data_IF_851668957499
#
_entry.id   IF_851668957499
#
_cell.length_a   1.000
_cell.length_b   1.000
_cell.length_c   1.000
_cell.angle_alpha   90.00
_cell.angle_beta   90.00
_cell.angle_gamma   90.00
#
_symmetry.space_group_name_H-M   'P 1'
#
loop_
_entity.id
_entity.type
_entity.pdbx_description
1 polymer ?
#
# COMPACT_ATOMS: atom_id res chain seq x y z
N UNK A 1 -19.14 -11.31 14.80
CA UNK A 1 -18.32 -9.74 15.24
C UNK A 1 -17.29 -10.49 14.25
N UNK A 2 -17.50 -9.42 13.22
CA UNK A 2 -15.84 -9.50 12.47
C UNK A 2 -14.82 -8.93 13.52
N UNK A 3 -13.65 -9.59 13.97
CA UNK A 3 -12.58 -9.33 14.65
C UNK A 3 -11.89 -7.90 13.61
N UNK A 4 -12.32 -6.71 13.92
CA UNK A 4 -11.65 -5.45 13.32
C UNK A 4 -10.32 -5.50 13.97
N UNK A 5 -9.87 -6.23 13.58
CA UNK A 5 -8.09 -5.81 13.31
C UNK A 5 -7.47 -4.93 13.49
N UNK A 6 -6.64 -4.02 14.71
CA UNK A 6 -6.31 -2.58 14.85
C UNK A 6 -4.88 -2.21 14.23
N UNK A 7 -5.68 -2.59 12.73
CA UNK A 7 -4.53 -1.85 11.49
C UNK A 7 -5.57 -1.27 10.64
N UNK A 8 -4.42 -0.26 9.68
CA UNK A 8 -4.65 0.67 8.70
C UNK A 8 -4.56 -0.04 7.35
N UNK A 9 -5.88 -0.21 6.93
CA UNK A 9 -5.16 -0.47 5.04
C UNK A 9 -5.54 0.83 4.87
N UNK A 10 -4.15 1.09 3.48
CA UNK A 10 -4.02 2.07 2.71
C UNK A 10 -4.22 1.39 1.11
N UNK A 11 -4.35 2.16 0.11
CA UNK A 11 -4.42 1.55 -1.57
C UNK A 11 -4.38 2.61 -2.00
N UNK A 12 -2.94 2.74 -2.36
CA UNK A 12 -1.85 3.57 -3.17
C UNK A 12 -1.67 3.20 -4.72
N UNK A 13 -2.00 4.54 -5.58
CA UNK A 13 -1.28 4.43 -6.82
C UNK A 13 -0.02 3.90 -7.35
N UNK A 14 0.23 3.15 -6.77
CA UNK A 14 1.88 2.97 -6.97
C UNK A 14 1.74 1.24 -8.04
N UNK A 15 2.95 1.50 -9.48
CA UNK A 15 3.05 0.33 -9.77
C UNK A 15 3.60 -0.73 -9.11
N UNK A 16 3.38 -1.87 -9.14
CA UNK A 16 3.98 -2.99 -8.03
C UNK A 16 4.92 -3.45 -8.71
N UNK A 17 5.73 -3.07 -9.69
CA UNK A 17 6.89 -3.72 -10.52
C UNK A 17 7.94 -2.55 -9.84
N UNK A 18 7.40 -1.23 -9.78
CA UNK A 18 8.41 -0.06 -9.66
C UNK A 18 9.02 -0.53 -7.77
N UNK A 19 8.41 -1.52 -6.98
CA UNK A 19 8.92 -1.65 -5.69
C UNK A 19 9.59 -3.09 -5.66
N UNK A 20 11.06 -2.77 -5.56
CA UNK A 20 12.30 -4.07 -5.28
C UNK A 20 11.82 -4.41 -4.88
N UNK A 21 11.85 -4.53 -3.36
CA UNK A 21 11.55 -5.06 -2.32
C UNK A 21 10.72 -4.60 -1.33
N UNK A 22 9.58 -5.14 -1.83
CA UNK A 22 7.90 -4.67 -0.86
C UNK A 22 8.32 -5.40 0.64
N UNK A 23 7.90 -4.75 1.77
CA UNK A 23 7.47 -4.89 2.87
C UNK A 23 6.64 -6.16 3.00
N UNK A 24 6.56 -6.92 4.45
CA UNK A 24 5.64 -7.85 4.60
C UNK A 24 4.18 -7.30 4.56
N UNK A 25 4.20 -6.09 4.85
CA UNK A 25 2.30 -5.54 4.89
C UNK A 25 2.36 -4.69 3.41
N UNK A 26 3.13 -5.38 2.23
CA UNK A 26 2.53 -4.83 1.14
C UNK A 26 2.11 -5.53 0.10
N UNK A 27 0.97 -5.63 -0.29
CA UNK A 27 0.37 -6.56 -1.29
C UNK A 27 0.01 -6.15 -2.57
N UNK A 28 0.50 -6.59 -3.91
CA UNK A 28 0.02 -6.43 -5.14
C UNK A 28 -1.07 -6.77 -5.15
N UNK A 29 -2.15 -5.54 -5.62
CA UNK A 29 -3.49 -5.71 -5.61
C UNK A 29 -3.82 -5.66 -7.20
N UNK A 30 -2.72 -5.72 -8.20
CA UNK A 30 -3.17 -4.43 -9.51
C UNK A 30 -3.67 -5.76 -10.36
N UNK A 31 -3.99 -7.04 -9.79
CA UNK A 31 -4.99 -8.15 -10.74
C UNK A 31 -6.76 -8.08 -9.90
N UNK A 32 -6.31 -7.64 -8.80
CA UNK A 32 -7.96 -8.21 -8.49
C UNK A 32 -8.61 -6.52 -8.34
N UNK A 33 -8.05 -5.99 -8.14
CA UNK A 33 -7.92 -4.33 -7.88
C UNK A 33 -9.08 -3.82 -8.65
N UNK A 34 -10.37 -3.21 -8.08
CA UNK A 34 -11.35 -2.11 -8.45
C UNK A 34 -10.72 -1.06 -9.74
N UNK A 35 -10.78 -0.58 -10.66
CA UNK A 35 -10.32 0.35 -11.78
C UNK A 35 -10.56 1.48 -11.19
N UNK A 36 -9.25 1.85 -10.53
CA UNK A 36 -9.18 3.96 -9.63
C UNK A 36 -8.61 3.44 -8.24
N UNK A 37 -8.67 2.45 -7.98
CA UNK A 37 -8.92 2.49 -6.57
C UNK A 37 -7.42 2.29 -5.88
N UNK A 38 -6.09 2.09 -6.74
CA UNK A 38 -4.84 1.89 -6.63
C UNK A 38 -4.19 0.12 -6.49
N UNK A 39 -3.16 -0.11 -7.28
CA UNK A 39 -2.53 -1.62 -7.33
C UNK A 39 -2.08 -2.27 -6.40
N UNK A 40 -1.25 -0.90 -5.28
CA UNK A 40 -0.96 -1.68 -4.24
C UNK A 40 -1.54 -1.52 -2.76
N UNK A 41 -1.71 -2.63 -1.91
CA UNK A 41 -2.50 -2.67 -0.87
C UNK A 41 -1.14 -2.53 0.47
N UNK A 42 -1.44 -2.06 1.22
CA UNK A 42 -0.85 -1.70 2.37
C UNK A 42 -1.69 -1.95 3.96
N UNK A 43 -0.94 -3.20 4.46
CA UNK A 43 -2.02 -3.43 6.05
C UNK A 43 -0.95 -3.08 7.04
N UNK A 44 -0.87 -2.00 7.39
CA UNK A 44 -0.19 -1.31 8.99
C UNK A 44 -1.06 -2.28 9.99
N UNK A 45 0.09 -2.78 10.63
CA UNK A 45 -0.56 -3.11 12.27
C UNK A 45 0.31 -2.57 13.19
N UNK A 46 1.77 -2.34 13.01
CA UNK A 46 2.84 -1.83 14.20
C UNK A 46 3.20 -0.62 13.60
N UNK A 47 4.17 0.16 14.48
CA UNK A 47 4.88 1.48 14.43
C UNK A 47 5.75 1.11 12.88
N UNK A 48 6.27 0.02 13.28
CA UNK A 48 7.52 -0.05 12.49
C UNK A 48 7.51 0.04 10.66
N UNK A 49 5.95 -1.05 11.02
CA UNK A 49 5.22 -1.18 9.59
C UNK A 49 4.98 0.47 8.74
N UNK A 50 4.31 1.44 9.97
CA UNK A 50 4.30 2.55 9.48
C UNK A 50 5.22 3.23 9.23
N UNK A 51 6.23 3.29 9.47
CA UNK A 51 7.69 4.26 9.23
C UNK A 51 7.74 3.39 7.67
N UNK A 52 8.22 1.97 7.80
CA UNK A 52 8.41 1.70 6.22
C UNK A 52 7.56 1.99 4.98
N UNK A 53 6.37 2.28 5.19
CA UNK A 53 5.16 2.63 4.75
C UNK A 53 5.11 4.08 4.05
N UNK A 54 5.97 5.45 4.86
CA UNK A 54 6.06 6.66 4.47
C UNK A 54 6.81 6.47 2.99
N UNK A 55 7.73 6.17 2.92
CA UNK A 55 8.65 5.91 1.41
C UNK A 55 7.45 5.84 0.23
N UNK A 56 6.73 5.08 0.16
CA UNK A 56 5.56 4.12 -1.03
C UNK A 56 4.47 5.16 -0.89
N UNK A 57 4.50 6.09 0.20
CA UNK A 57 3.48 7.08 0.53
C UNK A 57 3.50 8.20 -0.79
N UNK A 58 4.97 8.64 -0.34
CA UNK A 58 6.11 9.30 -1.14
C UNK A 58 6.06 9.30 -2.46
N UNK A 59 6.32 7.94 -2.47
CA UNK A 59 6.75 7.50 -3.92
C UNK A 59 5.06 7.22 -4.78
N UNK A 60 4.42 7.54 -4.41
CA UNK A 60 2.85 7.17 -4.54
C UNK A 60 2.37 8.66 -5.20
N UNK A 61 2.40 10.09 -3.99
CA UNK A 61 2.59 11.06 -4.19
C UNK A 61 3.37 11.88 -5.36
N UNK A 62 5.13 11.78 -4.87
CA UNK A 62 5.33 12.16 -6.05
C UNK A 62 5.21 11.65 -7.48
N UNK A 63 4.70 10.75 -7.72
CA UNK A 63 4.07 10.12 -8.91
C UNK A 63 2.74 10.65 -9.42
N UNK A 64 1.61 10.96 -8.47
CA UNK A 64 0.97 11.97 -8.93
C UNK A 64 1.35 12.93 -9.93
N UNK A 65 1.22 12.74 -10.73
CA UNK A 65 1.71 13.60 -12.06
C UNK A 65 1.17 13.58 -13.41
N UNK A 66 0.71 12.15 -14.01
CA UNK A 66 0.10 12.02 -15.33
C UNK A 66 1.06 10.91 -15.79
#
# INVERSE_FOLDING_TARGET
MEAKSKNIKLFIKLKPFEVLEPPKCYRDVSTIGHYGIGEVELTISTPEEFEETKQYIELAYNKVGG
#
